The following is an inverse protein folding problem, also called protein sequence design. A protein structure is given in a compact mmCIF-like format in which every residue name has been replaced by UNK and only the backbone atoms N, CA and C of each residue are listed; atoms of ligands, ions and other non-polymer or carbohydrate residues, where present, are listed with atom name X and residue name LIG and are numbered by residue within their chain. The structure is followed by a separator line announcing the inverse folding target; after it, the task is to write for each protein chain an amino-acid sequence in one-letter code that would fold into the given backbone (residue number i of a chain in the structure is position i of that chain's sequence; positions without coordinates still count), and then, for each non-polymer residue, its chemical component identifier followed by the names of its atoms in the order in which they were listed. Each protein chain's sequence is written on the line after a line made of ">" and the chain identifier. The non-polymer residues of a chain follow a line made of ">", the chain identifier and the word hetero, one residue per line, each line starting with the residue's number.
data_IF_326250636009
#
_entry.id   IF_326250636009
#
_cell.length_a   1.000
_cell.length_b   1.000
_cell.length_c   1.000
_cell.angle_alpha   90.00
_cell.angle_beta   90.00
_cell.angle_gamma   90.00
#
_symmetry.space_group_name_H-M   'P 1'
#
loop_
_entity.id
_entity.type
_entity.pdbx_description
1 polymer ?
#
# COMPACT_ATOMS: atom_id res chain seq x y z
N UNK A 1 4.01 5.32 8.12
CA UNK A 1 4.00 6.80 6.63
C UNK A 1 4.66 7.20 6.45
N UNK A 2 4.83 8.04 5.54
CA UNK A 2 5.89 8.85 5.17
C UNK A 2 6.22 10.69 5.59
N UNK A 3 4.66 11.37 4.63
CA UNK A 3 5.26 12.79 5.10
C UNK A 3 4.47 13.39 6.35
N UNK A 4 3.58 12.64 6.77
CA UNK A 4 3.93 13.58 8.19
C UNK A 4 4.22 13.41 9.55
N UNK A 5 5.24 12.49 9.35
CA UNK A 5 6.47 11.90 10.39
C UNK A 5 7.01 13.47 11.48
N UNK A 6 7.36 14.13 10.33
CA UNK A 6 7.65 15.45 10.85
C UNK A 6 6.82 16.26 11.27
N UNK A 7 5.78 16.71 10.33
CA UNK A 7 4.48 17.71 11.38
C UNK A 7 4.02 17.27 12.48
N UNK A 8 4.01 15.85 12.93
CA UNK A 8 3.37 15.70 13.97
C UNK A 8 4.32 15.74 14.80
N UNK A 9 5.51 15.16 14.55
CA UNK A 9 6.07 15.31 15.54
C UNK A 9 6.83 16.65 16.34
N UNK A 10 6.71 17.44 15.39
CA UNK A 10 6.80 19.18 15.65
C UNK A 10 5.57 19.25 16.37
N UNK A 11 4.53 19.26 15.84
CA UNK A 11 2.79 19.87 16.69
C UNK A 11 2.70 19.00 17.93
N UNK A 12 2.87 17.95 18.38
CA UNK A 12 2.77 16.69 19.30
C UNK A 12 4.15 17.51 20.42
N UNK A 13 5.48 18.05 20.09
CA UNK A 13 6.23 18.33 20.74
C UNK A 13 5.62 19.96 21.30
N UNK A 14 5.46 21.01 20.51
CA UNK A 14 5.09 21.76 20.73
C UNK A 14 3.64 21.97 21.87
N UNK A 15 2.83 20.63 21.68
CA UNK A 15 1.75 20.58 22.38
C UNK A 15 1.98 20.22 24.02
N UNK A 16 2.86 19.19 23.60
CA UNK A 16 3.42 18.49 25.32
C UNK A 16 4.54 19.55 25.90
N UNK A 17 5.30 20.23 25.40
CA UNK A 17 6.41 21.00 26.17
C UNK A 17 6.03 22.58 26.08
N UNK A 18 4.59 22.75 25.79
CA UNK A 18 4.10 24.19 25.69
C UNK A 18 5.04 24.70 26.46
N UNK A 19 4.59 24.63 27.68
CA UNK A 19 5.42 25.23 29.36
C UNK A 19 6.72 25.35 29.13
N UNK A 20 7.28 24.11 29.23
CA UNK A 20 8.97 24.37 28.79
C UNK A 20 9.33 25.46 27.88
N UNK A 21 9.16 24.88 26.71
CA UNK A 21 9.31 26.02 25.22
C UNK A 21 9.00 27.22 25.58
N UNK A 22 8.03 27.29 26.29
CA UNK A 22 7.74 29.56 26.55
C UNK A 22 8.75 30.03 27.28
N UNK A 23 9.22 29.32 28.03
CA UNK A 23 10.60 30.37 29.03
C UNK A 23 11.67 30.20 28.12
N UNK A 24 12.43 29.52 26.88
CA UNK A 24 13.38 29.77 26.06
C UNK A 24 13.61 30.86 25.58
N UNK A 25 14.44 30.76 25.05
CA UNK A 25 14.63 32.71 23.98
C UNK A 25 14.14 31.85 22.69
N UNK A 26 13.79 33.22 22.16
CA UNK A 26 13.43 32.74 20.94
C UNK A 26 14.31 32.03 19.84
N UNK A 27 15.52 31.97 19.83
CA UNK A 27 16.48 31.52 18.85
C UNK A 27 16.43 29.86 19.69
N UNK A 28 16.36 30.01 20.34
CA UNK A 28 16.31 28.28 21.56
C UNK A 28 14.72 27.65 21.13
N UNK A 29 13.66 28.44 21.03
CA UNK A 29 12.26 28.11 20.59
C UNK A 29 12.52 27.72 19.19
N UNK A 30 13.43 28.40 17.98
CA UNK A 30 13.38 28.09 16.54
C UNK A 30 14.37 26.54 16.62
N UNK A 31 15.32 26.49 17.03
CA UNK A 31 16.10 25.47 17.04
C UNK A 31 14.98 24.03 17.84
N UNK A 32 14.24 24.26 18.75
CA UNK A 32 13.73 23.30 19.08
C UNK A 32 12.38 22.69 18.36
N UNK A 33 11.91 24.11 17.66
CA UNK A 33 10.97 23.55 16.68
C UNK A 33 11.84 22.65 15.02
N UNK A 34 12.82 23.18 14.05
CA UNK A 34 13.77 22.40 14.02
C UNK A 34 14.02 21.07 14.00
N UNK A 35 14.64 21.07 15.52
CA UNK A 35 14.56 20.06 15.99
C UNK A 35 13.71 18.44 16.13
N UNK A 36 12.63 19.26 16.28
CA UNK A 36 11.14 18.15 16.75
C UNK A 36 11.03 18.03 14.67
N UNK A 37 11.11 18.35 13.93
CA UNK A 37 11.17 17.78 12.92
C UNK A 37 11.99 17.06 12.77
N UNK A 38 14.00 17.22 12.44
CA UNK A 38 13.92 16.21 12.20
C UNK A 38 14.66 14.81 13.36
N UNK A 39 14.23 14.95 13.59
CA UNK A 39 14.21 13.83 15.27
C UNK A 39 12.90 12.89 14.79
N UNK A 40 11.92 14.04 14.24
CA UNK A 40 10.68 12.66 13.55
C UNK A 40 10.68 12.20 12.33
N UNK A 41 11.96 12.38 12.25
CA UNK A 41 12.16 11.22 10.62
C UNK A 41 13.28 10.26 11.05
N UNK A 42 14.45 10.71 12.30
CA UNK A 42 15.54 9.97 12.46
C UNK A 42 15.07 8.75 12.57
N UNK A 43 14.07 7.84 12.65
CA UNK A 43 13.80 6.37 12.79
C UNK A 43 13.81 6.03 11.26
N UNK A 44 13.53 6.42 10.57
CA UNK A 44 13.63 6.24 8.66
C UNK A 44 14.50 6.40 8.00
N UNK A 45 15.74 7.11 9.46
CA UNK A 45 16.96 6.64 8.32
C UNK A 45 17.48 5.31 8.24
N UNK A 46 17.38 4.38 9.15
CA UNK A 46 17.41 3.54 8.51
C UNK A 46 17.36 2.45 7.03
N UNK A 47 16.44 2.99 6.40
CA UNK A 47 16.51 2.59 4.94
C UNK A 47 17.53 2.96 4.02
N UNK A 48 18.28 4.52 4.43
CA UNK A 48 19.43 4.36 3.56
C UNK A 48 20.93 3.83 4.28
N UNK A 49 20.19 3.09 5.56
CA UNK A 49 21.31 1.71 6.06
C UNK A 49 21.19 0.44 5.62
N UNK A 50 19.94 0.17 5.47
CA UNK A 50 19.38 -0.97 4.98
C UNK A 50 20.00 -0.98 2.99
N UNK A 51 19.02 -0.41 2.64
CA UNK A 51 19.70 -0.02 1.14
C UNK A 51 20.89 -0.08 0.65
N UNK A 52 22.02 0.86 1.60
CA UNK A 52 23.25 0.94 1.92
C UNK A 52 24.12 -0.71 1.79
N UNK A 53 23.36 -1.22 3.05
CA UNK A 53 24.12 -2.81 2.84
C UNK A 53 23.71 -3.98 2.29
N UNK A 54 22.69 -3.62 0.65
CA UNK A 54 21.98 -4.56 0.17
C UNK A 54 21.21 -5.14 0.67
N UNK A 55 20.56 -4.58 1.95
CA UNK A 55 19.40 -5.14 2.51
C UNK A 55 18.03 -5.03 1.74
N UNK A 56 16.83 -5.60 2.27
CA UNK A 56 15.82 -5.15 1.95
C UNK A 56 15.41 -4.08 2.26
N UNK A 57 14.59 -2.77 1.68
CA UNK A 57 14.16 -1.65 2.68
C UNK A 57 12.85 -1.91 3.36
N UNK A 58 12.20 -2.82 2.69
CA UNK A 58 10.76 -3.32 3.46
C UNK A 58 10.78 -3.78 4.61
N UNK A 59 12.28 -4.39 5.19
CA UNK A 59 12.44 -4.52 6.86
C UNK A 59 12.96 -3.77 7.91
N UNK A 60 12.28 -2.16 7.40
CA UNK A 60 12.73 -1.33 8.27
C UNK A 60 11.90 -1.04 9.33
N UNK A 61 10.56 -1.70 9.64
CA UNK A 61 9.80 -1.41 10.55
C UNK A 61 10.34 -2.59 11.78
N UNK A 62 11.25 -3.46 11.54
CA UNK A 62 11.26 -4.64 12.00
C UNK A 62 12.79 -4.61 12.22
N UNK A 63 13.49 -3.46 12.17
CA UNK A 63 14.93 -3.22 12.81
C UNK A 63 14.68 -2.09 14.51
N UNK A 64 15.65 -2.22 14.91
CA UNK A 64 15.91 -2.14 16.04
C UNK A 64 15.26 -0.52 16.17
N UNK A 65 15.53 0.13 15.29
CA UNK A 65 15.35 1.51 15.08
C UNK A 65 13.84 1.68 15.38
N UNK A 66 12.93 1.14 15.11
CA UNK A 66 11.50 0.70 15.08
C UNK A 66 11.06 0.49 16.49
N UNK A 67 12.04 0.36 17.21
CA UNK A 67 11.26 0.30 18.39
C UNK A 67 11.70 1.10 19.42
N UNK A 68 10.32 1.07 21.09
CA UNK A 68 10.37 1.87 21.70
C UNK A 68 11.47 2.40 22.96
N UNK A 69 11.84 1.21 22.91
CA UNK A 69 12.96 1.09 24.33
C UNK A 69 14.28 1.45 23.91
N UNK A 70 14.19 1.37 22.13
CA UNK A 70 15.64 1.77 21.47
C UNK A 70 15.74 3.52 21.96
N UNK A 71 14.87 4.47 21.61
CA UNK A 71 14.64 5.53 22.03
C UNK A 71 14.77 6.08 23.11
N UNK A 72 14.00 5.35 24.12
CA UNK A 72 13.96 5.61 25.47
C UNK A 72 15.35 5.29 26.39
N UNK A 73 16.07 4.58 25.56
CA UNK A 73 17.43 3.99 26.24
C UNK A 73 18.47 5.09 25.57
N UNK A 74 18.58 5.38 24.09
CA UNK A 74 19.21 6.30 23.85
C UNK A 74 18.93 7.57 24.67
N UNK A 75 17.82 8.21 24.65
CA UNK A 75 17.36 9.46 25.58
C UNK A 75 17.93 9.23 26.62
N UNK A 76 17.57 8.16 27.79
CA UNK A 76 18.42 8.20 29.10
C UNK A 76 19.58 8.39 28.88
N UNK A 77 20.50 7.77 28.37
CA UNK A 77 21.86 7.77 28.00
C UNK A 77 22.35 9.30 27.52
N UNK A 78 21.62 9.60 26.68
CA UNK A 78 22.15 11.62 26.39
C UNK A 78 21.79 12.21 27.74
N UNK A 79 20.62 11.67 28.19
CA UNK A 79 20.87 12.45 29.96
C UNK A 79 21.93 12.10 30.60
N UNK A 80 22.30 11.15 30.60
CA UNK A 80 22.98 10.79 31.68
C UNK A 80 24.82 11.32 30.68
N UNK A 81 25.15 11.17 29.52
CA UNK A 81 26.53 11.78 29.13
C UNK A 81 25.92 13.35 29.13
N UNK A 82 25.22 14.04 29.09
CA UNK A 82 25.43 15.72 29.39
C UNK A 82 25.43 15.87 30.86
N UNK A 83 24.62 15.01 31.70
CA UNK A 83 25.01 15.54 33.40
C UNK A 83 26.71 15.46 33.40
N UNK A 84 27.26 14.13 32.78
CA UNK A 84 28.80 14.07 33.13
C UNK A 84 29.08 14.97 32.84
N UNK A 85 29.40 15.26 31.69
CA UNK A 85 29.71 16.22 30.34
C UNK A 85 29.68 17.80 30.48
N UNK A 86 28.76 17.99 30.99
CA UNK A 86 28.80 19.56 31.68
C UNK A 86 29.39 20.28 32.70
N UNK A 87 29.95 19.11 33.42
CA UNK A 87 30.85 20.05 34.21
C UNK A 87 32.55 20.18 33.66
N UNK A 88 32.76 19.71 32.38
CA UNK A 88 33.78 20.03 31.79
C UNK A 88 33.34 21.29 30.69
N UNK A 89 32.23 21.72 30.66
CA UNK A 89 31.61 22.94 29.72
C UNK A 89 32.50 24.42 30.30
N UNK A 90 33.10 25.23 29.07
CA UNK A 90 33.40 26.60 28.90
C UNK A 90 32.54 27.43 29.44
N UNK A 91 33.01 28.63 29.94
CA UNK A 91 31.20 29.26 30.06
C UNK A 91 31.00 29.66 29.09
N UNK A 92 31.36 30.07 27.71
CA UNK A 92 30.83 30.12 26.41
C UNK A 92 29.73 29.27 26.10
N UNK A 93 30.04 28.01 26.25
CA UNK A 93 29.26 26.56 26.02
C UNK A 93 28.45 26.15 26.84
N UNK A 94 28.54 26.60 28.30
CA UNK A 94 27.55 26.53 29.38
C UNK A 94 26.12 27.59 28.99
N UNK A 95 26.34 28.93 28.29
CA UNK A 95 25.43 29.58 28.39
C UNK A 95 24.73 29.21 26.82
N UNK A 96 25.42 28.17 26.10
CA UNK A 96 24.37 28.26 24.53
C UNK A 96 23.61 27.04 25.64
N UNK A 97 24.55 26.01 25.74
CA UNK A 97 24.11 24.22 26.38
C UNK A 97 23.42 24.86 27.85
N UNK A 98 22.68 25.93 28.10
CA UNK A 98 21.62 25.87 29.22
C UNK A 98 21.20 24.88 29.90
N UNK A 99 20.93 24.53 30.83
CA UNK A 99 20.61 22.66 31.50
C UNK A 99 18.89 22.91 31.14
N UNK A 100 18.24 24.17 31.04
CA UNK A 100 16.94 24.27 31.06
C UNK A 100 16.18 23.85 29.25
N UNK A 101 17.61 24.40 28.27
CA UNK A 101 17.57 24.60 27.01
C UNK A 101 17.93 22.86 26.54
N UNK A 102 18.80 22.54 27.25
CA UNK A 102 19.58 21.09 26.87
C UNK A 102 18.25 19.79 27.21
N UNK A 103 17.37 20.36 28.63
CA UNK A 103 16.33 19.47 28.88
C UNK A 103 14.81 18.80 28.03
N UNK A 104 14.99 20.35 27.35
CA UNK A 104 13.74 20.51 26.54
C UNK A 104 13.93 20.18 24.93
N UNK A 105 15.22 20.02 25.09
CA UNK A 105 16.05 19.38 23.32
C UNK A 105 15.53 18.09 23.67
N UNK A 106 16.69 17.28 24.76
CA UNK A 106 16.54 16.23 24.98
C UNK A 106 15.20 15.58 25.62
N UNK A 107 14.30 15.94 25.52
CA UNK A 107 12.61 15.68 25.60
C UNK A 107 12.21 15.37 24.09
N UNK A 108 12.78 16.77 23.46
CA UNK A 108 12.12 16.72 21.90
C UNK A 108 12.52 15.91 21.32
N UNK A 109 13.93 15.38 21.00
CA UNK A 109 14.22 13.93 20.78
C UNK A 109 13.19 13.00 20.64
N UNK A 110 13.10 12.57 22.36
CA UNK A 110 12.35 11.24 22.70
C UNK A 110 10.45 11.92 22.43
N UNK A 111 10.00 13.21 22.45
CA UNK A 111 8.65 13.11 22.00
C UNK A 111 8.06 12.79 20.53
N UNK A 112 9.61 13.56 19.64
CA UNK A 112 9.33 13.23 18.11
C UNK A 112 9.81 11.95 17.59
N UNK A 113 10.93 11.36 18.34
CA UNK A 113 10.88 9.76 18.10
C UNK A 113 9.85 8.75 18.15
N UNK A 114 9.14 9.41 19.51
CA UNK A 114 8.02 8.02 19.63
C UNK A 114 6.80 8.72 19.41
N UNK A 115 6.71 9.82 18.64
CA UNK A 115 5.30 10.39 17.95
C UNK A 115 5.53 9.69 16.29
N UNK A 116 6.85 9.66 15.91
CA UNK A 116 7.14 9.06 15.07
C UNK A 116 6.37 7.49 15.43
N UNK A 117 7.31 6.82 15.75
CA UNK A 117 7.05 5.39 16.24
C UNK A 117 5.20 5.03 16.22
N UNK A 118 4.78 6.46 16.92
CA UNK A 118 3.26 6.08 17.26
C UNK A 118 2.27 6.32 16.33
N UNK A 119 3.30 7.04 15.42
CA UNK A 119 2.02 7.03 13.64
C UNK A 119 2.39 5.87 13.04
N UNK A 120 3.67 5.00 12.95
CA UNK A 120 3.86 4.00 12.55
C UNK A 120 2.78 2.47 13.23
N UNK A 121 2.42 2.69 14.31
CA UNK A 121 1.59 1.92 15.20
C UNK A 121 0.44 2.04 14.68
N UNK A 122 0.26 3.09 14.33
CA UNK A 122 -1.56 3.74 13.88
C UNK A 122 -1.70 3.61 12.37
N UNK A 123 -0.77 3.17 11.45
CA UNK A 123 -0.73 3.01 9.56
C UNK A 123 -0.67 1.33 9.30
N UNK A 124 0.69 0.95 10.45
CA UNK A 124 1.73 0.22 9.68
C UNK A 124 2.19 -1.20 11.02
N UNK A 125 3.15 -1.96 10.82
CA UNK A 125 3.85 -2.81 11.71
C UNK A 125 4.62 -2.28 12.35
N UNK A 126 4.70 -2.43 13.41
CA UNK A 126 6.22 -1.99 14.37
C UNK A 126 6.07 -3.29 15.17
N UNK A 127 7.88 -3.54 15.94
CA UNK A 127 7.84 -3.89 17.18
C UNK A 127 7.96 -3.95 18.66
N UNK A 128 6.56 -3.43 18.99
CA UNK A 128 6.23 -2.52 20.03
C UNK A 128 6.89 -3.16 21.24
N UNK A 129 7.04 -4.31 21.54
CA UNK A 129 7.25 -5.19 22.81
C UNK A 129 8.67 -5.73 22.45
N UNK A 130 9.48 -5.01 22.04
CA UNK A 130 10.98 -5.42 21.59
C UNK A 130 11.86 -5.04 22.90
N UNK A 131 12.43 -5.86 23.47
CA UNK A 131 13.00 -6.74 23.29
C UNK A 131 11.96 -8.06 23.90
N UNK A 132 11.03 -8.17 24.68
CA UNK A 132 10.29 -9.09 25.66
C UNK A 132 9.65 -9.88 24.25
N UNK A 133 9.20 -9.56 23.04
CA UNK A 133 8.94 -10.09 21.58
C UNK A 133 8.98 -9.76 20.51
N UNK A 134 9.36 -10.13 19.53
CA UNK A 134 9.75 -9.55 17.91
C UNK A 134 8.17 -9.60 17.37
N UNK A 135 6.99 -10.07 18.05
CA UNK A 135 5.38 -9.58 17.59
C UNK A 135 5.26 -7.88 17.02
N UNK A 136 5.12 -7.89 15.77
CA UNK A 136 4.42 -6.78 15.00
C UNK A 136 3.25 -6.38 15.79
N UNK A 137 2.71 -4.68 15.81
CA UNK A 137 1.60 -4.34 16.56
C UNK A 137 1.59 -3.45 15.46
N UNK A 138 -0.28 -3.45 15.01
CA UNK A 138 -0.70 -2.18 14.46
C UNK A 138 -2.12 -2.05 15.02
N UNK A 139 -2.78 -0.80 14.63
CA UNK A 139 -3.77 -0.26 15.14
C UNK A 139 -4.93 -0.06 13.96
N UNK A 140 -4.52 0.47 12.49
CA UNK A 140 -5.68 0.33 11.68
C UNK A 140 -5.00 -0.26 10.06
N UNK A 141 -3.72 -0.79 10.41
CA UNK A 141 -2.89 -1.19 8.51
C UNK A 141 -3.98 -2.26 7.89
N UNK A 142 -4.71 -3.15 9.10
CA UNK A 142 -5.40 -4.11 7.86
C UNK A 142 -6.98 -3.46 8.11
N UNK A 143 -7.43 -2.86 8.57
CA UNK A 143 -8.51 -1.92 8.55
C UNK A 143 -8.56 -0.85 7.10
N UNK A 144 -7.59 -0.31 6.79
CA UNK A 144 -7.02 0.96 6.30
C UNK A 144 -6.19 0.09 5.10
N UNK A 145 -6.21 -1.09 4.64
CA UNK A 145 -5.65 -2.07 3.53
C UNK A 145 -5.63 -1.60 2.52
N UNK A 146 -5.07 -0.92 1.71
CA UNK A 146 -5.37 -0.27 0.07
C UNK A 146 -5.72 -1.51 -1.07
N UNK A 147 -6.25 -0.91 -1.79
CA UNK A 147 -6.30 -1.85 -2.95
C UNK A 147 -5.16 -2.30 -3.21
N UNK A 148 -4.79 -3.20 -3.90
CA UNK A 148 -3.66 -3.87 -5.35
C UNK A 148 -3.96 -3.02 -6.11
N UNK A 149 -4.42 -2.63 -6.59
CA UNK A 149 -4.37 -1.83 -8.07
C UNK A 149 -4.15 -0.63 -8.24
N UNK A 150 -4.93 0.49 -6.79
CA UNK A 150 -4.85 1.53 -6.72
C UNK A 150 -3.95 2.23 -6.09
N UNK A 151 -3.25 1.47 -5.24
CA UNK A 151 -1.63 2.08 -4.68
C UNK A 151 -2.02 2.92 -3.60
N UNK A 152 -0.48 3.08 -2.91
CA UNK A 152 -0.67 3.60 -1.69
C UNK A 152 -1.28 5.30 -1.33
N UNK A 153 -0.93 6.04 -2.63
CA UNK A 153 -1.44 7.55 -2.19
C UNK A 153 -3.05 7.52 -2.63
N UNK A 154 -4.06 6.40 -2.57
CA UNK A 154 -5.37 6.16 -2.84
C UNK A 154 -5.80 5.99 -1.46
N UNK A 155 -4.91 5.71 -0.65
CA UNK A 155 -5.14 4.91 0.59
C UNK A 155 -5.69 5.84 1.59
N UNK A 156 -6.65 5.40 2.35
CA UNK A 156 -6.89 6.37 3.85
C UNK A 156 -5.52 6.87 4.51
N UNK A 157 -4.74 5.91 4.86
CA UNK A 157 -3.31 6.90 5.15
C UNK A 157 -2.77 7.91 4.49
N UNK A 158 -2.37 7.80 3.35
CA UNK A 158 -1.87 8.74 2.83
C UNK A 158 -3.06 10.16 2.95
N UNK A 159 -4.18 9.60 2.86
CA UNK A 159 -5.30 11.16 2.94
C UNK A 159 -5.09 11.92 4.41
N UNK A 160 -4.83 10.52 5.65
CA UNK A 160 -4.53 11.18 6.68
C UNK A 160 -3.27 11.96 7.12
N UNK A 161 -1.96 11.87 6.18
CA UNK A 161 -0.60 12.12 6.26
C UNK A 161 -1.11 13.81 5.55
N UNK A 162 -2.00 13.78 4.65
CA UNK A 162 -2.31 15.15 3.85
C UNK A 162 -2.48 15.99 4.81
N UNK A 163 -3.58 15.34 5.55
CA UNK A 163 -4.78 16.11 6.42
C UNK A 163 -3.73 16.97 7.26
N UNK A 164 -2.94 15.84 7.96
CA UNK A 164 -1.66 15.81 9.39
C UNK A 164 -1.00 17.37 9.10
N UNK A 165 -0.20 17.10 7.63
CA UNK A 165 0.50 18.23 7.16
C UNK A 165 0.07 19.38 7.05
N UNK A 166 -1.39 19.47 6.55
CA UNK A 166 -2.05 20.47 5.95
C UNK A 166 -2.07 21.40 7.23
N UNK A 167 -2.64 20.65 8.58
CA UNK A 167 -2.65 21.00 10.35
C UNK A 167 -1.53 21.83 10.44
N UNK A 168 -0.48 21.13 10.05
CA UNK A 168 0.89 21.67 10.50
C UNK A 168 1.11 22.93 9.79
N UNK A 169 0.75 23.41 8.78
CA UNK A 169 1.00 24.18 7.83
C UNK A 169 0.44 25.34 8.39
N UNK A 170 -1.32 25.13 8.38
CA UNK A 170 -2.30 26.10 8.90
C UNK A 170 -1.55 26.39 10.46
N UNK A 171 -1.01 25.19 11.49
CA UNK A 171 -0.46 26.23 12.88
C UNK A 171 0.90 27.13 12.25
N UNK A 172 1.65 26.87 11.54
CA UNK A 172 2.99 27.43 11.11
C UNK A 172 2.36 28.93 10.57
N UNK A 173 1.38 28.60 10.13
CA UNK A 173 0.84 30.24 9.48
C UNK A 173 0.41 30.81 10.48
N UNK A 174 -0.58 30.73 11.23
CA UNK A 174 -1.16 31.30 12.21
C UNK A 174 -0.10 31.57 13.55
N UNK A 175 1.10 30.88 13.24
CA UNK A 175 1.89 31.81 14.32
C UNK A 175 3.01 32.71 13.66
N UNK A 176 2.88 32.42 12.07
CA UNK A 176 4.47 33.17 12.21
C UNK A 176 3.59 34.66 10.86
N UNK A 177 2.51 34.66 10.36
CA UNK A 177 1.84 35.69 9.51
C UNK A 177 0.51 36.55 10.41
N UNK A 178 0.65 37.94 10.07
CA UNK A 178 -0.61 38.61 11.19
C UNK A 178 -1.82 38.37 10.12
N UNK A 179 -3.26 37.96 11.10
CA UNK A 179 -4.19 37.51 10.65
C UNK A 179 -4.83 38.64 9.32
N UNK A 180 -5.17 38.45 8.59
CA UNK A 180 -6.15 39.05 7.50
C UNK A 180 -6.90 38.35 6.64
N UNK A 181 -7.74 38.73 5.83
CA UNK A 181 -8.46 37.81 4.93
C UNK A 181 -8.15 36.64 3.74
N UNK A 182 -6.70 37.30 3.75
CA UNK A 182 -5.68 36.26 2.77
C UNK A 182 -5.15 35.20 3.57
N UNK A 183 -4.90 35.12 4.84
CA UNK A 183 -4.55 34.10 6.19
C UNK A 183 -5.85 33.33 5.76
N UNK A 184 -6.60 33.58 6.45
CA UNK A 184 -8.35 32.62 6.26
C UNK A 184 -8.36 31.95 4.95
N UNK A 185 -8.05 32.36 3.99
CA UNK A 185 -8.06 31.68 2.95
C UNK A 185 -6.79 30.47 2.61
N UNK A 186 -5.52 30.86 3.33
CA UNK A 186 -4.64 29.90 2.92
C UNK A 186 -4.96 29.13 3.91
N UNK A 187 -5.19 29.61 5.29
CA UNK A 187 -5.63 28.09 6.16
C UNK A 187 -6.59 27.11 5.88
N UNK A 188 -7.67 27.61 5.19
CA UNK A 188 -8.94 26.63 4.46
C UNK A 188 -7.91 25.76 3.25
N UNK A 189 -6.83 26.46 2.28
CA UNK A 189 -6.26 25.96 1.58
C UNK A 189 -5.49 24.94 1.78
N UNK A 190 -5.01 25.03 3.22
CA UNK A 190 -3.61 23.96 3.98
C UNK A 190 -4.74 22.69 4.18
N UNK A 191 -6.65 22.62 4.12
CA UNK A 191 -7.12 21.59 4.95
C UNK A 191 -7.79 21.22 4.03
N UNK A 192 -8.61 21.86 3.04
CA UNK A 192 -9.21 20.98 1.63
C UNK A 192 -8.37 20.09 1.07
N UNK A 193 -7.95 19.87 1.13
CA UNK A 193 -7.02 18.57 -0.16
C UNK A 193 -7.32 17.70 1.04
N UNK A 194 -6.68 17.62 2.31
CA UNK A 194 -6.27 17.04 3.38
C UNK A 194 -8.21 16.27 3.38
N UNK A 195 -9.13 16.77 3.88
CA UNK A 195 -10.30 16.70 4.34
C UNK A 195 -11.00 15.74 2.60
N UNK A 196 -11.02 16.70 1.30
CA UNK A 196 -11.15 15.77 0.39
C UNK A 196 -10.52 14.81 0.32
N UNK A 197 -9.39 14.49 -0.09
CA UNK A 197 -8.48 13.25 -0.62
C UNK A 197 -9.06 12.32 1.15
N UNK A 198 -9.00 12.38 2.22
CA UNK A 198 -9.24 11.53 3.31
C UNK A 198 -11.04 11.31 3.30
N UNK A 199 -11.71 11.79 2.98
CA UNK A 199 -13.20 11.77 2.71
C UNK A 199 -13.34 10.74 1.20
N UNK A 200 -12.53 11.07 0.37
CA UNK A 200 -12.49 10.21 -1.28
C UNK A 200 -11.67 9.09 -1.15
N UNK A 201 -10.55 8.95 -0.45
CA UNK A 201 -10.04 7.87 -0.11
C UNK A 201 -10.95 6.79 0.46
N UNK A 202 -11.65 7.17 1.65
CA UNK A 202 -12.64 6.35 2.19
C UNK A 202 -13.63 5.70 1.43
N UNK A 203 -14.35 6.88 1.00
CA UNK A 203 -15.43 6.36 -0.27
C UNK A 203 -15.02 5.21 -1.10
N UNK A 204 -13.92 5.22 -1.82
CA UNK A 204 -12.81 4.39 -2.89
C UNK A 204 -12.66 3.32 -2.54
N UNK A 205 -12.22 3.31 -0.70
CA UNK A 205 -12.33 1.93 0.12
C UNK A 205 -12.86 0.99 0.77
N UNK A 206 -14.31 1.99 1.01
CA UNK A 206 -15.32 1.07 0.44
C UNK A 206 -16.26 0.46 -0.59
N UNK A 207 -15.67 1.14 -1.62
CA UNK A 207 -16.66 0.40 -2.65
C UNK A 207 -15.84 -0.41 -3.38
N UNK A 208 -14.69 -0.43 -3.58
CA UNK A 208 -13.23 -1.31 -4.17
C UNK A 208 -13.18 -2.44 -3.27
N UNK A 209 -12.76 -3.68 -3.60
CA UNK A 209 -12.33 -4.60 -2.87
C UNK A 209 -10.69 -4.57 -3.14
N UNK A 210 -10.61 -4.17 -1.59
CA UNK A 210 -9.31 -4.08 -0.38
C UNK A 210 -8.51 -5.32 -0.26
N UNK A 211 -7.40 -6.21 -0.86
CA UNK A 211 -6.78 -6.87 -0.66
C UNK A 211 -5.30 -7.55 -1.07
N UNK A 212 -4.27 -6.52 -0.36
CA UNK A 212 -3.00 -6.53 -0.63
C UNK A 212 -1.84 -7.45 -0.05
N UNK A 213 -2.45 -7.47 1.01
CA UNK A 213 -1.53 -8.58 1.93
C UNK A 213 -2.10 -9.80 2.15
N UNK A 214 -1.03 -10.35 1.42
CA UNK A 214 -1.00 -12.20 1.30
C UNK A 214 -1.34 -11.95 2.91
N UNK A 215 -1.60 -13.75 3.32
CA UNK A 215 -2.18 -13.74 4.27
C UNK A 215 -2.18 -15.91 4.25
N UNK A 216 -1.73 -16.32 5.35
CA UNK A 216 -2.02 -17.63 4.88
C UNK A 216 -2.70 -18.36 4.95
N UNK A 217 -2.97 -19.87 5.32
CA UNK A 217 -4.25 -20.31 5.43
C UNK A 217 -4.76 -20.22 6.78
N UNK A 218 -4.26 -19.70 7.99
CA UNK A 218 -4.63 -19.32 8.92
C UNK A 218 -5.16 -18.01 8.99
N UNK A 219 -5.14 -16.91 8.02
CA UNK A 219 -5.46 -15.63 8.05
C UNK A 219 -4.38 -14.80 8.41
N UNK A 220 -2.90 -15.28 8.97
CA UNK A 220 -2.31 -14.70 9.15
C UNK A 220 -1.40 -14.29 8.09
N UNK A 221 -0.58 -13.33 8.60
CA UNK A 221 0.23 -12.15 7.37
C UNK A 221 1.32 -12.79 6.83
N UNK A 222 1.76 -13.72 5.82
CA UNK A 222 2.92 -14.01 5.35
C UNK A 222 3.29 -13.53 3.76
N UNK A 223 4.04 -12.71 3.78
CA UNK A 223 4.73 -12.18 2.81
C UNK A 223 5.81 -12.71 1.45
N UNK A 224 6.04 -14.07 1.94
CA UNK A 224 7.27 -14.93 1.98
C UNK A 224 7.44 -16.39 2.86
N UNK A 225 6.32 -17.08 1.74
CA UNK A 225 6.22 -18.11 2.04
C UNK A 225 7.19 -19.00 2.74
N UNK A 226 8.42 -19.46 1.14
CA UNK A 226 9.38 -20.35 1.31
C UNK A 226 10.92 -19.76 2.10
N UNK A 227 10.70 -18.48 2.29
CA UNK A 227 11.60 -17.71 2.88
C UNK A 227 12.83 -17.58 2.43
N UNK A 228 12.67 -17.40 1.04
CA UNK A 228 13.85 -17.10 -0.01
C UNK A 228 14.39 -15.72 -0.42
N UNK A 229 13.32 -15.09 0.57
CA UNK A 229 13.96 -13.68 0.40
C UNK A 229 13.09 -12.72 -0.81
N UNK A 230 12.40 -12.92 -1.53
CA UNK A 230 11.83 -12.28 -2.44
C UNK A 230 10.06 -12.51 -1.77
N UNK A 231 9.86 -11.58 -2.31
CA UNK A 231 8.01 -11.42 -1.85
C UNK A 231 7.53 -11.89 -2.91
N UNK A 232 6.30 -13.12 -2.60
CA UNK A 232 5.50 -13.53 -2.96
C UNK A 232 4.60 -12.69 -4.47
N UNK A 233 4.52 -11.85 -3.56
CA UNK A 233 3.83 -10.39 -4.96
C UNK A 233 4.46 -10.64 -6.14
N UNK A 234 5.72 -10.93 -6.19
CA UNK A 234 6.55 -10.61 -6.98
C UNK A 234 7.76 -11.85 -7.16
N UNK A 235 7.60 -12.95 -6.60
CA UNK A 235 7.56 -14.48 -7.22
C UNK A 235 6.46 -14.65 -7.81
N UNK A 236 7.66 -15.63 -8.99
CA UNK A 236 6.73 -16.30 -9.91
C UNK A 236 6.93 -18.22 -9.84
N UNK A 237 7.61 -18.48 -8.62
CA UNK A 237 7.46 -19.63 -8.44
C UNK A 237 7.72 -19.54 -6.70
N UNK A 238 6.79 -18.99 -6.41
CA UNK A 238 7.07 -19.24 -4.49
C UNK A 238 6.98 -20.01 -3.80
N UNK A 239 7.21 -21.70 -4.10
CA UNK A 239 7.30 -23.07 -3.35
C UNK A 239 8.72 -23.25 -4.18
N UNK A 240 9.72 -23.02 -5.30
CA UNK A 240 10.44 -22.87 -5.85
C UNK A 240 10.54 -24.63 -6.50
N UNK A 241 9.25 -25.17 -6.94
CA UNK A 241 9.32 -26.19 -7.12
C UNK A 241 9.37 -26.89 -8.83
N UNK A 242 9.45 -25.37 -9.24
CA UNK A 242 9.56 -25.45 -10.72
C UNK A 242 8.68 -25.18 -11.23
N UNK A 243 7.52 -25.41 -11.07
CA UNK A 243 5.79 -24.50 -12.08
C UNK A 243 5.73 -23.53 -11.14
N UNK A 244 5.72 -23.03 -12.54
CA UNK A 244 5.52 -21.10 -12.19
C UNK A 244 3.65 -21.57 -11.59
N UNK A 245 3.62 -20.09 -10.57
CA UNK A 245 2.70 -19.52 -9.95
C UNK A 245 1.01 -19.77 -10.73
N UNK A 246 1.21 -19.85 -12.46
CA UNK A 246 -0.19 -19.87 -13.16
C UNK A 246 -0.46 -21.63 -13.00
N UNK A 247 0.34 -22.44 -12.99
CA UNK A 247 0.35 -23.32 -13.22
C UNK A 247 0.20 -24.34 -12.03
N UNK A 248 0.96 -23.93 -11.36
CA UNK A 248 0.90 -24.92 -9.70
C UNK A 248 -0.28 -24.89 -8.98
N UNK A 249 -1.31 -24.35 -9.59
CA UNK A 249 -2.75 -24.18 -8.47
C UNK A 249 -3.51 -25.26 -9.40
N UNK A 250 -5.08 -26.08 -8.36
CA UNK A 250 -5.93 -26.47 -8.90
C UNK A 250 -7.03 -25.48 -8.83
N UNK A 251 -7.27 -25.00 -10.17
CA UNK A 251 -8.21 -24.19 -10.48
C UNK A 251 -9.50 -24.45 -10.21
N UNK A 252 -9.64 -25.21 -9.56
CA UNK A 252 -11.36 -25.84 -8.63
C UNK A 252 -10.99 -24.50 -7.66
N UNK A 253 -9.71 -24.28 -6.35
CA UNK A 253 -9.65 -23.27 -5.70
C UNK A 253 -9.93 -21.96 -6.10
N UNK A 254 -9.58 -21.62 -7.18
CA UNK A 254 -10.01 -20.27 -7.55
C UNK A 254 -11.68 -20.10 -7.17
N UNK A 255 -12.18 -20.86 -7.24
CA UNK A 255 -13.76 -20.56 -7.53
C UNK A 255 -14.43 -20.03 -6.44
N UNK A 256 -14.14 -20.56 -5.63
CA UNK A 256 -14.25 -19.61 -3.94
C UNK A 256 -14.07 -18.29 -3.80
N UNK A 257 -12.82 -18.21 -4.26
CA UNK A 257 -12.10 -16.71 -4.24
C UNK A 257 -13.18 -15.85 -5.26
N UNK A 258 -12.90 -16.25 -6.48
CA UNK A 258 -14.02 -15.58 -7.30
C UNK A 258 -15.25 -15.15 -7.01
N UNK A 259 -16.30 -16.16 -6.40
CA UNK A 259 -16.97 -16.17 -5.79
C UNK A 259 -17.55 -14.74 -4.53
N UNK A 260 -16.16 -15.26 -3.64
CA UNK A 260 -16.30 -13.71 -3.16
C UNK A 260 -16.11 -12.45 -3.45
N UNK A 261 -15.37 -12.52 -4.27
CA UNK A 261 -14.75 -10.95 -4.59
C UNK A 261 -16.31 -10.59 -5.29
N UNK A 262 -16.79 -11.81 -6.14
CA UNK A 262 -18.29 -11.50 -6.97
C UNK A 262 -19.35 -10.87 -5.89
N UNK A 263 -19.19 -11.33 -5.08
CA UNK A 263 -20.52 -11.50 -4.03
C UNK A 263 -20.29 -9.97 -2.99
N UNK A 264 -19.15 -9.73 -2.79
CA UNK A 264 -18.42 -8.50 -2.62
C UNK A 264 -19.35 -7.03 -2.97
N UNK A 265 -19.82 -6.96 -3.81
CA UNK A 265 -20.63 -6.11 -4.74
C UNK A 265 -20.18 -4.49 -5.48
N UNK A 266 -18.37 -4.82 -5.04
CA UNK A 266 -17.23 -3.60 -5.35
C UNK A 266 -17.36 -2.92 -6.61
N UNK A 267 -16.77 -2.12 -6.64
CA UNK A 267 -16.70 -1.84 -8.37
C UNK A 267 -16.08 -2.28 -9.63
N UNK A 268 -16.41 -2.34 -10.44
CA UNK A 268 -16.10 -2.95 -11.53
C UNK A 268 -15.56 -1.85 -12.23
N UNK A 269 -14.44 -1.91 -13.39
CA UNK A 269 -14.22 -1.03 -14.27
C UNK A 269 -13.92 -1.64 -15.49
N UNK A 270 -14.07 -0.39 -16.92
CA UNK A 270 -13.93 -1.05 -18.31
C UNK A 270 -12.74 -0.44 -18.61
N UNK A 271 -11.51 -1.18 -18.80
CA UNK A 271 -10.31 -0.53 -19.08
C UNK A 271 -9.78 0.03 -20.29
N UNK A 272 -10.83 -0.24 -21.28
CA UNK A 272 -11.08 0.46 -22.74
C UNK A 272 -11.65 1.63 -22.96
N UNK A 273 -12.64 1.84 -21.79
CA UNK A 273 -13.91 3.02 -21.68
C UNK A 273 -12.91 4.04 -21.89
N UNK A 274 -13.67 4.94 -22.81
CA UNK A 274 -12.90 6.28 -22.71
C UNK A 274 -14.02 7.21 -21.58
N UNK A 275 -14.89 7.07 -21.28
CA UNK A 275 -15.53 7.54 -19.95
C UNK A 275 -14.98 7.75 -18.81
N UNK A 276 -14.49 9.29 -18.63
CA UNK A 276 -14.13 9.78 -16.93
C UNK A 276 -14.30 8.84 -16.17
N UNK A 277 -15.93 8.33 -16.15
CA UNK A 277 -16.04 7.59 -14.28
C UNK A 277 -15.43 6.29 -14.38
N UNK A 278 -15.15 5.48 -15.55
CA UNK A 278 -14.61 4.26 -15.90
C UNK A 278 -13.35 4.45 -15.81
N UNK A 279 -12.65 5.37 -17.09
CA UNK A 279 -11.19 5.72 -16.13
C UNK A 279 -11.15 5.47 -14.66
N UNK A 280 -11.98 6.78 -14.36
CA UNK A 280 -11.16 7.02 -12.71
C UNK A 280 -11.63 5.80 -11.74
N UNK A 281 -12.73 4.47 -12.13
CA UNK A 281 -12.37 3.58 -11.36
C UNK A 281 -11.73 2.55 -11.54
N UNK A 282 -11.21 2.52 -12.81
CA UNK A 282 -10.34 1.74 -13.17
C UNK A 282 -8.80 1.78 -12.35
N UNK A 283 -8.43 3.34 -12.26
CA UNK A 283 -7.62 3.87 -11.51
C UNK A 283 -7.44 4.16 -9.93
N UNK A 284 -8.80 3.63 -9.37
CA UNK A 284 -8.99 3.81 -7.58
C UNK A 284 -9.27 2.21 -7.64
N UNK A 285 -9.10 1.22 -8.46
CA UNK A 285 -8.77 -0.17 -8.44
C UNK A 285 -10.52 -1.34 -8.06
N UNK A 286 -11.25 -0.51 -9.21
CA UNK A 286 -11.82 -1.32 -9.75
C UNK A 286 -11.99 -2.19 -10.17
N UNK A 287 -12.44 -3.83 -10.56
CA UNK A 287 -12.61 -4.93 -11.14
C UNK A 287 -12.86 -4.69 -11.94
N UNK A 288 -11.56 -4.86 -13.24
CA UNK A 288 -11.65 -5.55 -14.84
C UNK A 288 -12.18 -7.23 -14.46
N UNK A 289 -11.97 -7.95 -15.74
CA UNK A 289 -11.91 -9.46 -15.43
C UNK A 289 -10.56 -10.02 -15.34
N UNK A 290 -9.11 -9.75 -16.20
CA UNK A 290 -8.49 -10.09 -15.52
C UNK A 290 -8.06 -9.78 -13.83
N UNK A 291 -8.36 -8.16 -13.63
CA UNK A 291 -8.01 -8.13 -11.88
C UNK A 291 -8.89 -8.70 -10.96
N UNK A 292 -9.79 -9.12 -11.63
CA UNK A 292 -10.65 -10.20 -10.58
C UNK A 292 -9.89 -11.52 -10.68
N UNK A 293 -9.52 -12.13 -11.35
CA UNK A 293 -9.11 -13.46 -12.01
C UNK A 293 -7.28 -12.85 -11.01
N UNK A 294 -6.49 -12.41 -11.11
CA UNK A 294 -5.46 -11.73 -10.43
C UNK A 294 -5.45 -11.58 -9.26
N UNK A 295 -6.83 -11.17 -8.68
CA UNK A 295 -7.15 -10.91 -7.25
C UNK A 295 -7.64 -12.29 -6.40
N UNK A 296 -8.03 -13.09 -7.71
CA UNK A 296 -8.80 -15.02 -7.03
C UNK A 296 -7.11 -15.36 -6.64
N UNK A 297 -5.93 -15.29 -7.61
CA UNK A 297 -4.79 -15.81 -7.61
C UNK A 297 -4.13 -15.54 -6.19
N UNK A 298 -3.71 -14.25 -6.18
CA UNK A 298 -3.67 -13.56 -5.15
C UNK A 298 -3.90 -14.25 -3.68
N UNK A 299 -5.39 -14.02 -4.06
CA UNK A 299 -6.02 -14.64 -2.44
C UNK A 299 -5.26 -15.75 -1.83
N UNK A 300 -4.87 -16.94 -2.87
CA UNK A 300 -4.30 -18.13 -2.62
C UNK A 300 -3.07 -18.27 -2.77
N UNK A 301 -2.20 -17.38 -2.60
CA UNK A 301 -0.81 -17.23 -2.41
C UNK A 301 0.01 -17.57 -3.89
N UNK A 302 -0.71 -17.00 -5.50
CA UNK A 302 0.00 -17.53 -5.90
C UNK A 302 -0.37 -16.48 -7.35
N UNK A 303 0.27 -15.27 -7.49
CA UNK A 303 0.12 -13.99 -8.09
C UNK A 303 0.46 -13.97 -9.24
N UNK A 304 -0.38 -13.64 -10.27
CA UNK A 304 -0.09 -14.02 -11.88
C UNK A 304 0.95 -13.32 -12.09
N UNK A 305 1.31 -11.52 -11.65
CA UNK A 305 1.74 -10.73 -12.38
C UNK A 305 3.30 -11.03 -12.84
N UNK A 306 4.37 -11.55 -11.93
CA UNK A 306 5.44 -11.98 -12.35
C UNK A 306 6.02 -12.65 -12.66
N UNK A 307 4.77 -13.60 -13.69
CA UNK A 307 5.14 -14.67 -14.06
C UNK A 307 4.53 -14.23 -15.56
N UNK A 308 3.77 -13.12 -15.94
CA UNK A 308 3.40 -12.70 -17.01
C UNK A 308 4.57 -11.87 -17.48
N UNK A 309 5.36 -11.20 -16.62
CA UNK A 309 6.16 -10.20 -16.90
C UNK A 309 7.80 -10.85 -17.22
N UNK A 310 7.98 -11.94 -16.39
CA UNK A 310 9.23 -13.18 -16.95
C UNK A 310 8.59 -13.66 -18.08
N UNK A 311 7.73 -13.69 -18.65
CA UNK A 311 7.68 -14.52 -20.01
C UNK A 311 7.68 -12.99 -20.83
N UNK A 312 6.66 -11.96 -20.67
CA UNK A 312 7.07 -10.61 -21.30
C UNK A 312 8.52 -10.08 -21.83
N UNK A 313 9.39 -10.32 -20.61
CA UNK A 313 10.41 -9.70 -20.70
C UNK A 313 11.52 -10.92 -21.79
N UNK A 314 11.47 -12.30 -21.50
CA UNK A 314 12.07 -13.51 -22.26
C UNK A 314 11.85 -13.54 -23.64
N UNK A 315 10.51 -13.20 -23.93
CA UNK A 315 10.00 -12.87 -25.57
C UNK A 315 10.19 -11.63 -26.12
N UNK A 316 11.00 -10.52 -25.21
CA UNK A 316 11.34 -9.26 -25.58
C UNK A 316 10.16 -8.33 -26.29
N UNK A 317 9.11 -8.53 -25.11
CA UNK A 317 7.62 -7.64 -25.75
C UNK A 317 8.08 -6.46 -24.44
N UNK A 318 8.43 -6.80 -23.55
CA UNK A 318 9.18 -5.31 -22.84
C UNK A 318 10.60 -5.56 -22.40
N UNK A 319 11.22 -4.36 -22.27
CA UNK A 319 12.22 -3.99 -21.82
C UNK A 319 13.00 -4.00 -20.57
N UNK A 320 11.83 -3.79 -19.57
CA UNK A 320 12.11 -3.75 -18.28
C UNK A 320 10.98 -4.18 -17.48
N UNK A 321 11.03 -4.94 -15.44
CA UNK A 321 9.99 -5.18 -14.94
C UNK A 321 8.86 -3.74 -14.72
N UNK A 322 9.16 -2.69 -15.16
CA UNK A 322 8.67 -1.51 -14.75
C UNK A 322 7.51 -1.01 -15.72
N UNK A 323 7.86 -1.65 -17.01
CA UNK A 323 6.76 -1.78 -18.18
C UNK A 323 5.46 -1.76 -18.03
N UNK A 324 4.99 -1.38 -18.27
CA UNK A 324 3.49 -1.61 -18.15
C UNK A 324 3.04 -2.04 -19.73
N UNK A 325 1.94 -2.87 -19.89
CA UNK A 325 1.88 -4.06 -20.39
C UNK A 325 -0.05 -4.56 -20.41
N UNK A 326 -0.33 -4.34 -21.36
CA UNK A 326 -1.87 -4.94 -21.27
C UNK A 326 -2.25 -6.51 -20.84
N UNK A 327 -2.77 -6.86 -19.38
CA UNK A 327 -2.42 -8.14 -18.86
C UNK A 327 -2.85 -9.05 -18.89
N UNK A 328 -4.33 -8.51 -19.86
CA UNK A 328 -5.59 -10.05 -20.62
C UNK A 328 -4.79 -9.97 -21.33
N UNK A 329 -4.17 -9.56 -22.73
CA UNK A 329 -3.18 -10.02 -23.46
C UNK A 329 -2.19 -11.02 -23.36
N UNK A 330 -1.43 -10.21 -22.22
CA UNK A 330 -0.79 -11.17 -22.04
C UNK A 330 -0.95 -12.50 -21.41
N UNK A 331 -2.02 -12.58 -20.39
CA UNK A 331 -2.37 -13.72 -19.62
C UNK A 331 -3.24 -15.10 -21.02
N UNK A 332 -3.41 -14.28 -21.79
CA UNK A 332 -3.65 -14.94 -22.97
C UNK A 332 -2.92 -15.50 -23.54
N UNK A 333 -1.85 -14.74 -23.84
CA UNK A 333 -0.68 -15.24 -24.68
C UNK A 333 -0.13 -16.27 -24.18
N UNK A 334 0.20 -16.12 -22.06
CA UNK A 334 0.69 -17.35 -21.93
C UNK A 334 0.54 -18.54 -22.15
N UNK A 335 -0.77 -18.73 -22.01
CA UNK A 335 -1.64 -19.98 -22.39
C UNK A 335 -1.66 -20.34 -23.83
N UNK A 336 -1.77 -19.44 -24.76
CA UNK A 336 -1.26 -19.81 -26.36
C UNK A 336 -0.08 -20.50 -26.63
N UNK A 337 1.18 -19.52 -26.09
CA UNK A 337 2.53 -20.31 -26.00
C UNK A 337 2.51 -21.36 -25.37
N UNK A 338 2.32 -22.17 -24.57
CA UNK A 338 2.32 -23.41 -24.34
C UNK A 338 1.36 -23.98 -24.21
N UNK A 339 0.31 -24.03 -25.81
CA UNK A 339 -0.78 -24.52 -26.45
C UNK A 339 -1.74 -25.24 -25.31
N UNK A 340 -2.16 -25.06 -24.02
CA UNK A 340 -3.21 -24.58 -23.21
C UNK A 340 -4.64 -24.15 -23.78
N UNK A 341 -4.45 -23.94 -24.95
CA UNK A 341 -6.18 -23.11 -24.96
C UNK A 341 -6.56 -24.03 -26.21
N UNK A 342 -8.05 -24.31 -25.85
CA UNK A 342 -9.00 -25.75 -26.71
C UNK A 342 -10.09 -24.48 -27.31
N UNK A 343 -10.98 -24.65 -27.92
CA UNK A 343 -12.11 -23.85 -28.85
C UNK A 343 -13.05 -23.86 -27.43
N UNK A 344 -13.84 -22.99 -27.04
CA UNK A 344 -14.99 -23.84 -26.15
C UNK A 344 -16.29 -23.61 -26.72
N UNK A 345 -17.11 -24.81 -26.36
CA UNK A 345 -18.42 -25.34 -27.63
C UNK A 345 -19.19 -24.57 -26.41
N UNK A 346 -20.57 -24.11 -26.84
CA UNK A 346 -21.46 -23.27 -25.98
C UNK A 346 -22.35 -24.64 -24.93
N UNK A 347 -22.54 -25.25 -25.88
CA UNK A 347 -23.22 -26.40 -25.67
C UNK A 347 -22.44 -26.89 -24.37
N UNK A 348 -21.28 -27.41 -24.08
CA UNK A 348 -20.53 -27.65 -23.04
C UNK A 348 -20.34 -27.34 -21.57
N UNK A 349 -20.50 -27.69 -20.30
CA UNK A 349 -20.55 -27.52 -19.49
C UNK A 349 -18.83 -27.28 -19.17
N UNK A 350 -18.27 -26.24 -18.76
CA UNK A 350 -17.11 -25.99 -18.95
C UNK A 350 -16.77 -26.23 -17.12
N UNK A 351 -15.34 -26.93 -17.20
CA UNK A 351 -14.92 -27.26 -15.65
C UNK A 351 -14.70 -26.03 -14.89
N UNK A 352 -15.57 -26.53 -13.57
CA UNK A 352 -14.65 -25.09 -12.59
C UNK A 352 -13.53 -25.02 -12.29
N UNK A 353 -13.64 -23.69 -12.64
CA UNK A 353 -11.89 -23.03 -12.63
C UNK A 353 -11.26 -22.66 -13.83
N UNK A 354 -11.84 -23.30 -14.92
CA UNK A 354 -11.15 -23.35 -16.10
C UNK A 354 -11.76 -21.58 -16.32
N UNK A 355 -10.55 -21.28 -17.12
CA UNK A 355 -9.90 -19.64 -17.85
C UNK A 355 -10.97 -19.81 -19.05
N UNK A 356 -11.99 -18.70 -19.40
CA UNK A 356 -12.19 -18.36 -20.68
C UNK A 356 -12.07 -17.44 -21.82
N UNK A 357 -11.59 -17.36 -22.67
CA UNK A 357 -11.50 -15.70 -23.02
C UNK A 357 -12.29 -15.65 -24.93
N UNK A 358 -12.87 -14.23 -24.90
CA UNK A 358 -13.45 -13.71 -25.55
C UNK A 358 -12.40 -13.17 -26.67
N UNK A 359 -12.45 -13.78 -28.02
CA UNK A 359 -11.81 -13.23 -29.24
C UNK A 359 -12.59 -12.63 -30.49
N UNK A 360 -12.15 -11.38 -30.99
CA UNK A 360 -12.66 -11.58 -31.82
C UNK A 360 -12.20 -11.77 -33.31
N UNK A 361 -12.46 -11.70 -34.19
CA UNK A 361 -12.32 -12.10 -35.44
C UNK A 361 -10.81 -12.22 -35.88
N UNK A 362 -9.78 -11.32 -35.23
CA UNK A 362 -8.70 -11.16 -35.53
C UNK A 362 -7.48 -11.94 -34.45
N UNK A 363 -8.43 -12.25 -33.55
CA UNK A 363 -7.62 -13.28 -32.24
C UNK A 363 -7.15 -11.80 -31.63
N UNK A 364 -7.74 -10.77 -31.58
CA UNK A 364 -7.43 -10.38 -30.39
C UNK A 364 -8.72 -10.09 -29.15
N UNK A 365 -7.95 -10.32 -27.77
CA UNK A 365 -8.58 -10.51 -26.32
C UNK A 365 -9.58 -9.47 -26.19
N UNK A 366 -10.99 -9.69 -26.84
CA UNK A 366 -12.09 -9.05 -25.95
C UNK A 366 -12.37 -8.42 -24.51
N UNK A 367 -12.07 -9.93 -23.86
CA UNK A 367 -12.69 -10.01 -22.88
C UNK A 367 -11.94 -11.27 -22.21
N UNK A 368 -11.98 -11.69 -20.82
CA UNK A 368 -11.78 -13.05 -20.24
C UNK A 368 -12.68 -13.44 -19.24
N UNK A 369 -12.90 -14.52 -18.39
CA UNK A 369 -13.19 -14.89 -17.37
C UNK A 369 -12.88 -16.42 -17.12
N UNK A 370 -14.07 -16.83 -15.78
CA UNK A 370 -13.34 -18.23 -15.23
C UNK A 370 -14.95 -18.86 -15.11
N UNK A 371 -14.88 -20.11 -15.14
CA UNK A 371 -16.46 -21.08 -15.03
C UNK A 371 -16.28 -21.57 -13.40
N UNK A 372 -17.82 -20.72 -13.05
CA UNK A 372 -18.08 -21.22 -12.08
C UNK A 372 -18.92 -22.29 -12.30
N UNK A 373 -20.04 -22.81 -11.32
CA UNK A 373 -20.91 -23.76 -11.30
C UNK A 373 -22.20 -23.18 -12.11
N UNK A 374 -22.95 -24.56 -12.86
CA UNK A 374 -24.51 -24.25 -13.63
C UNK A 374 -24.36 -23.04 -14.49
N UNK A 375 -23.27 -23.25 -15.23
CA UNK A 375 -23.00 -22.24 -16.22
C UNK A 375 -22.40 -20.84 -16.07
N UNK A 376 -22.70 -20.57 -14.77
CA UNK A 376 -21.98 -19.21 -14.60
C UNK A 376 -20.57 -19.04 -14.40
N UNK A 377 -20.58 -18.12 -14.53
CA UNK A 377 -18.96 -17.29 -14.93
C UNK A 377 -18.55 -16.10 -13.89
N UNK A 378 -17.61 -16.02 -13.89
CA UNK A 378 -17.09 -14.89 -13.01
C UNK A 378 -16.21 -14.27 -14.47
N UNK A 379 -16.80 -12.87 -14.80
CA UNK A 379 -16.50 -12.07 -15.52
C UNK A 379 -16.44 -10.59 -15.28
N UNK A 380 -16.22 -9.67 -15.73
CA UNK A 380 -16.82 -8.36 -15.83
C UNK A 380 -16.89 -7.41 -17.44
N UNK A 381 -18.19 -7.31 -17.60
CA UNK A 381 -18.17 -7.01 -18.91
C UNK A 381 -18.59 -4.82 -18.90
N UNK A 382 -18.58 -4.73 -19.75
CA UNK A 382 -18.06 -3.20 -19.68
C UNK A 382 -19.46 -2.27 -19.08
N UNK A 383 -20.56 -2.78 -19.22
CA UNK A 383 -21.57 -2.13 -18.92
C UNK A 383 -21.79 -2.37 -17.17
N UNK A 384 -21.13 -3.07 -16.57
CA UNK A 384 -21.10 -3.83 -15.55
C UNK A 384 -20.79 -2.54 -14.14
N UNK A 385 -21.39 -2.18 -13.67
CA UNK A 385 -20.89 -0.91 -12.22
C UNK A 385 -20.47 -1.39 -11.31
N UNK A 386 -20.69 -2.62 -11.01
CA UNK A 386 -20.83 -3.34 -9.36
C UNK A 386 -20.33 -4.81 -10.37
N UNK A 387 -19.50 -5.36 -9.22
CA UNK A 387 -18.96 -6.91 -9.50
C UNK A 387 -20.70 -7.70 -9.29
N UNK A 388 -20.91 -8.38 -10.38
CA UNK A 388 -21.99 -9.60 -10.18
C UNK A 388 -21.62 -11.01 -11.03
N UNK A 389 -22.64 -11.78 -10.48
CA UNK A 389 -22.24 -13.02 -11.52
C UNK A 389 -22.57 -13.21 -12.85
N UNK A 390 -22.61 -13.99 -13.94
CA UNK A 390 -22.70 -13.52 -15.17
C UNK A 390 -23.08 -15.10 -15.72
N UNK A 391 -24.04 -15.41 -16.85
CA UNK A 391 -23.71 -16.63 -17.55
C UNK A 391 -22.92 -16.46 -18.80
N UNK A 392 -22.38 -17.99 -18.85
CA UNK A 392 -21.66 -17.56 -20.19
C UNK A 392 -22.48 -17.35 -21.39
N UNK A 393 -23.90 -17.47 -21.60
CA UNK A 393 -24.34 -17.19 -22.73
C UNK A 393 -24.71 -15.34 -22.40
N UNK A 394 -24.82 -15.01 -21.35
CA UNK A 394 -24.86 -13.25 -21.52
C UNK A 394 -24.03 -12.52 -22.46
N UNK A 395 -22.69 -12.95 -21.84
CA UNK A 395 -21.04 -12.90 -21.82
C UNK A 395 -21.20 -13.11 -23.84
N UNK A 396 -21.81 -14.26 -24.00
CA UNK A 396 -22.18 -14.41 -25.54
C UNK A 396 -22.67 -13.77 -26.57
N UNK A 397 -23.66 -13.31 -25.46
CA UNK A 397 -25.12 -12.46 -26.53
C UNK A 397 -24.10 -10.68 -26.40
N UNK A 398 -23.49 -10.81 -25.39
CA UNK A 398 -22.93 -9.36 -25.34
C UNK A 398 -21.83 -9.07 -26.51
N UNK A 399 -21.14 -9.68 -26.85
CA UNK A 399 -20.02 -10.01 -27.61
C UNK A 399 -20.58 -10.27 -29.42
N UNK A 400 -21.95 -10.96 -29.34
CA UNK A 400 -22.20 -11.13 -30.12
C UNK A 400 -22.00 -12.76 -31.08
N UNK A 401 -22.19 -12.85 -32.13
CA UNK A 401 -22.43 -13.93 -33.10
C UNK A 401 -20.77 -14.39 -33.32
N UNK A 402 -19.85 -13.47 -34.01
CA UNK A 402 -18.67 -13.18 -34.69
C UNK A 402 -17.34 -13.44 -33.90
N UNK A 403 -17.65 -13.77 -32.66
CA UNK A 403 -16.60 -13.92 -31.33
C UNK A 403 -15.99 -15.66 -31.33
N UNK A 404 -15.03 -16.08 -31.21
CA UNK A 404 -14.33 -17.00 -31.11
C UNK A 404 -14.31 -17.81 -29.30
N UNK A 405 -14.38 -18.59 -28.51
CA UNK A 405 -14.24 -18.70 -27.05
C UNK A 405 -13.05 -20.00 -27.19
N UNK A 406 -12.20 -19.77 -26.24
CA UNK A 406 -10.72 -20.48 -26.07
C UNK A 406 -10.94 -20.84 -24.58
N UNK A 407 -10.56 -21.80 -24.23
CA UNK A 407 -10.82 -22.51 -22.43
C UNK A 407 -9.53 -22.81 -22.10
N UNK A 408 -9.43 -23.44 -21.29
CA UNK A 408 -8.10 -23.42 -20.70
C UNK A 408 -8.38 -25.29 -20.39
N UNK A 409 -9.19 -25.59 -20.84
CA UNK A 409 -9.66 -27.15 -20.55
C UNK A 409 -9.15 -28.15 -21.26
#
# INVERSE_FOLDING_TARGET
>A
MFLAHAPISFLGNELIQKKAISKLKQNEKVLIGIAALLFGIIPDIDILVLIGSGLPSFIHHTVISHTPIFYIGLWLFMKLIYKIVQRWFSKPVEKFLNPEFVNVLLNTFLIATLLHLLMDIFAEDIMLLYPFTTQNFTIFKYAFEPNMFGGYFLSITFGIEILLTGVFFVYLLNRLIKKSSFHTIMNVFYLIPGIFLLGFSAYTHFNTYNRSILRDINGKVNVDIDTDGVFDTYDMDIDNDGKDNILDIDLKNLVPQVKTIIESGKWTADSESTKLGDEFKYAYGGMTSFRLISQAYFNIHSPIPPVLKDMLMKDGSIDSYYSEYDAQDAFYKYFNYRKLLKALKLDTVSAQGAMFFVLDDKDTVLNMGIALENNNVGTVLPYDTNLKTHTLQEVTNYYGGDVKLMTTE
#
